data_IF_532552328620
#
_entry.id   IF_532552328620
#
_cell.length_a   1.000
_cell.length_b   1.000
_cell.length_c   1.000
_cell.angle_alpha   90.00
_cell.angle_beta   90.00
_cell.angle_gamma   90.00
#
_symmetry.space_group_name_H-M   'P 1'
#
loop_
_entity.id
_entity.type
_entity.pdbx_description
1 polymer ?
#
# COMPACT_ATOMS: atom_id res chain seq x y z
N UNK A 1 18.04 -19.55 -13.52
CA UNK A 1 17.47 -18.43 -13.65
C UNK A 1 18.62 -17.58 -12.85
N UNK A 2 18.84 -16.47 -13.48
CA UNK A 2 20.00 -15.32 -13.59
C UNK A 2 19.03 -14.38 -12.33
N UNK A 3 19.24 -14.06 -11.00
CA UNK A 3 18.90 -13.08 -10.03
C UNK A 3 20.02 -12.29 -10.15
N UNK A 4 19.67 -11.03 -10.79
CA UNK A 4 19.94 -9.80 -10.18
C UNK A 4 19.18 -8.93 -9.37
N UNK A 5 19.59 -8.81 -8.00
CA UNK A 5 19.56 -8.34 -6.63
C UNK A 5 19.80 -6.92 -6.54
N UNK A 6 19.51 -5.42 -6.15
CA UNK A 6 19.72 -4.48 -6.17
C UNK A 6 20.03 -3.89 -7.38
N UNK A 7 19.40 -4.18 -8.39
CA UNK A 7 19.13 -3.66 -9.65
C UNK A 7 17.78 -3.16 -10.04
N UNK A 8 17.60 -1.78 -10.29
CA UNK A 8 16.52 -1.52 -10.39
C UNK A 8 16.37 -0.73 -12.37
N UNK A 9 15.22 -1.21 -12.69
CA UNK A 9 15.12 -0.83 -14.30
C UNK A 9 14.24 0.11 -14.16
N UNK A 10 14.68 1.52 -14.96
CA UNK A 10 14.42 2.63 -15.19
C UNK A 10 14.13 2.86 -16.28
N UNK A 11 13.64 2.07 -17.35
CA UNK A 11 12.89 2.25 -18.78
C UNK A 11 12.81 1.08 -19.40
N UNK A 12 11.96 1.24 -20.33
CA UNK A 12 11.66 -0.15 -21.09
C UNK A 12 11.85 0.57 -22.80
N UNK A 13 12.51 -0.33 -23.31
CA UNK A 13 12.39 0.27 -24.75
C UNK A 13 11.75 -0.77 -25.27
N UNK A 14 10.34 -0.74 -25.85
CA UNK A 14 10.11 -1.82 -27.00
C UNK A 14 10.27 -1.78 -27.98
N UNK A 15 10.92 -0.68 -29.06
CA UNK A 15 11.34 -0.60 -29.97
C UNK A 15 12.98 -2.01 -30.67
N UNK A 16 13.34 -1.61 -29.27
CA UNK A 16 14.90 -2.04 -29.38
C UNK A 16 15.08 -3.43 -28.46
N UNK A 17 13.95 -3.86 -27.75
CA UNK A 17 13.87 -4.82 -27.17
C UNK A 17 14.88 -4.71 -25.96
N UNK A 18 14.87 -3.62 -25.00
CA UNK A 18 16.20 -3.83 -24.65
C UNK A 18 14.94 -2.70 -22.92
N UNK A 19 15.93 -3.13 -21.92
CA UNK A 19 15.33 -2.53 -20.07
C UNK A 19 16.89 -1.70 -20.02
N UNK A 20 16.41 -0.64 -19.19
CA UNK A 20 17.52 0.54 -18.81
C UNK A 20 17.54 -0.45 -17.60
N UNK A 21 19.20 -0.13 -17.24
CA UNK A 21 18.97 -1.10 -15.85
C UNK A 21 19.88 -0.71 -14.75
N UNK A 22 19.73 -0.25 -13.32
CA UNK A 22 20.69 1.08 -12.76
C UNK A 22 20.68 -0.63 -11.99
N UNK A 23 22.06 -0.17 -11.28
CA UNK A 23 22.57 -1.10 -10.59
C UNK A 23 22.77 -0.15 -8.92
N UNK A 24 21.73 -0.09 -7.78
CA UNK A 24 21.88 0.57 -6.35
C UNK A 24 22.92 0.38 -5.39
N UNK A 25 23.43 -0.55 -5.70
CA UNK A 25 24.81 -0.71 -5.24
C UNK A 25 26.31 0.51 -5.50
N UNK A 26 26.18 0.17 -6.98
CA UNK A 26 27.64 0.84 -7.57
C UNK A 26 27.13 2.01 -7.97
N UNK A 27 25.54 2.71 -8.83
CA UNK A 27 25.20 3.76 -10.04
C UNK A 27 25.77 3.69 -10.94
N UNK A 28 25.96 2.04 -11.39
CA UNK A 28 26.09 1.85 -12.89
C UNK A 28 25.13 1.58 -13.30
N UNK A 29 24.84 2.52 -15.12
CA UNK A 29 23.63 2.04 -15.50
C UNK A 29 24.27 1.16 -16.86
N UNK A 30 22.96 0.08 -17.38
CA UNK A 30 23.74 -0.92 -18.37
C UNK A 30 22.17 -1.03 -19.21
N UNK A 31 22.16 -1.45 -20.16
CA UNK A 31 21.23 -2.00 -21.27
C UNK A 31 21.11 -3.90 -21.11
N UNK A 32 20.02 -4.55 -20.75
CA UNK A 32 19.38 -5.47 -20.70
C UNK A 32 18.45 -5.71 -22.11
N UNK A 33 18.95 -6.92 -22.78
CA UNK A 33 18.15 -7.59 -23.82
C UNK A 33 17.52 -8.46 -23.63
N UNK A 34 16.07 -8.41 -23.93
CA UNK A 34 14.53 -9.80 -23.94
C UNK A 34 14.44 -9.85 -25.16
N UNK A 35 14.18 -11.12 -25.12
CA UNK A 35 13.63 -11.51 -26.14
C UNK A 35 11.59 -11.79 -25.89
N UNK A 36 11.46 -11.76 -24.76
CA UNK A 36 10.36 -11.61 -23.66
C UNK A 36 10.06 -10.96 -22.65
N UNK A 37 9.72 -9.71 -22.29
CA UNK A 37 9.87 -9.06 -21.26
C UNK A 37 8.61 -9.57 -20.03
N UNK A 38 8.40 -9.84 -19.00
CA UNK A 38 7.70 -10.57 -18.10
C UNK A 38 7.45 -8.74 -16.75
N UNK A 39 6.44 -7.97 -16.53
CA UNK A 39 6.45 -7.45 -15.47
C UNK A 39 5.53 -7.81 -14.30
N UNK A 40 6.20 -7.74 -13.78
CA UNK A 40 5.45 -7.88 -11.97
C UNK A 40 5.91 -6.62 -11.11
N UNK A 41 5.82 -5.83 -11.24
CA UNK A 41 6.03 -5.07 -10.65
C UNK A 41 5.07 -4.85 -9.21
N UNK A 42 4.01 -5.10 -9.08
CA UNK A 42 2.88 -4.97 -8.21
C UNK A 42 2.40 -3.79 -7.41
N UNK A 43 1.78 -3.43 -7.02
CA UNK A 43 1.15 -2.24 -6.72
C UNK A 43 1.69 -1.65 -5.55
N UNK A 44 1.60 -0.65 -5.13
CA UNK A 44 2.19 0.67 -4.10
C UNK A 44 0.69 1.33 -3.47
N UNK A 45 1.02 1.52 -1.79
CA UNK A 45 0.24 1.78 -0.75
C UNK A 45 -0.21 3.38 -1.36
N UNK A 46 -1.79 3.12 -1.20
CA UNK A 46 -2.33 4.57 -1.50
C UNK A 46 -1.49 5.73 -0.68
N UNK A 47 -0.96 6.33 -1.29
CA UNK A 47 -0.78 7.94 -0.08
C UNK A 47 -1.53 9.25 -0.96
N UNK A 48 -2.81 9.21 -0.33
CA UNK A 48 -4.02 10.31 -0.47
C UNK A 48 -3.14 11.87 -0.06
N UNK A 49 -3.44 12.57 -1.24
CA UNK A 49 -3.33 14.19 -0.81
C UNK A 49 -4.50 15.28 0.02
N UNK A 50 -3.86 14.70 1.43
CA UNK A 50 -4.25 15.15 2.43
C UNK A 50 -3.56 15.82 3.54
N UNK A 51 -4.08 17.53 3.62
CA UNK A 51 -2.85 17.73 4.59
C UNK A 51 -2.49 17.05 6.24
N UNK A 52 -0.96 17.41 6.17
CA UNK A 52 -0.22 16.83 7.14
C UNK A 52 0.27 15.61 7.03
N UNK A 53 0.21 15.35 5.69
CA UNK A 53 0.75 13.94 5.16
C UNK A 53 2.41 13.52 5.44
N UNK A 54 2.91 14.92 5.40
CA UNK A 54 4.36 14.93 5.73
C UNK A 54 4.26 14.56 6.69
N UNK A 55 3.85 14.00 7.94
CA UNK A 55 4.19 13.70 9.22
C UNK A 55 4.78 12.54 9.62
N UNK A 56 6.31 12.44 9.97
CA UNK A 56 7.00 11.36 10.14
C UNK A 56 5.80 10.53 11.11
N UNK A 57 5.15 10.41 11.61
CA UNK A 57 4.40 9.55 12.55
C UNK A 57 3.04 8.31 11.45
N UNK A 58 3.03 8.89 10.16
CA UNK A 58 2.72 8.19 9.22
C UNK A 58 3.21 7.44 8.86
N UNK A 59 2.83 5.91 8.70
CA UNK A 59 3.30 4.72 7.89
C UNK A 59 2.32 4.35 6.78
N UNK A 60 2.72 3.61 6.00
CA UNK A 60 2.16 2.68 4.79
C UNK A 60 2.93 1.42 5.37
N UNK A 61 2.64 0.03 4.74
CA UNK A 61 3.16 -1.33 5.03
C UNK A 61 2.87 -1.86 3.77
N UNK A 62 4.22 -2.25 2.88
CA UNK A 62 3.88 -3.18 1.43
C UNK A 62 5.70 -3.76 1.34
N UNK A 63 6.56 -3.64 1.85
CA UNK A 63 8.31 -3.41 1.70
C UNK A 63 8.76 -4.80 3.59
N UNK A 64 9.29 -5.25 3.09
CA UNK A 64 10.42 -5.48 4.76
C UNK A 64 10.56 -4.57 5.24
N UNK A 65 11.19 -3.11 4.44
CA UNK A 65 11.88 -2.36 4.78
C UNK A 65 10.66 -1.20 5.45
N UNK A 66 9.44 -1.39 5.09
CA UNK A 66 8.46 -0.61 5.74
C UNK A 66 7.89 -1.24 7.25
N UNK A 67 7.99 -2.66 7.45
CA UNK A 67 7.98 -3.52 8.79
C UNK A 67 9.19 -2.89 9.67
N UNK A 68 10.38 -2.68 9.15
CA UNK A 68 11.26 -2.74 9.60
C UNK A 68 11.31 -0.92 10.38
N UNK A 69 10.86 0.04 9.56
CA UNK A 69 10.52 1.20 10.10
C UNK A 69 9.06 1.52 10.95
N UNK A 70 8.19 0.65 11.01
CA UNK A 70 7.33 0.60 11.93
C UNK A 70 8.12 0.09 13.32
N UNK A 71 8.30 -0.82 13.19
CA UNK A 71 9.06 -2.42 14.05
C UNK A 71 10.10 -0.99 15.07
N UNK A 72 10.79 -0.18 14.29
CA UNK A 72 11.98 0.54 15.04
C UNK A 72 11.01 1.72 15.57
N UNK A 73 10.46 2.46 15.01
CA UNK A 73 9.53 3.35 15.75
C UNK A 73 8.85 2.50 16.88
N UNK A 74 8.52 1.82 16.97
CA UNK A 74 8.02 1.30 18.36
C UNK A 74 8.38 0.47 19.05
N UNK A 75 9.95 0.36 18.99
CA UNK A 75 11.18 0.31 19.85
C UNK A 75 11.56 1.15 20.36
N UNK A 76 11.75 2.56 19.85
CA UNK A 76 12.69 3.53 20.13
C UNK A 76 11.53 4.47 20.52
N UNK A 77 10.48 4.83 20.10
CA UNK A 77 9.49 5.87 20.61
C UNK A 77 8.37 5.26 21.32
N UNK A 78 8.04 3.69 21.77
CA UNK A 78 7.31 3.35 22.87
C UNK A 78 5.68 3.69 22.47
N UNK A 79 5.32 3.91 21.63
CA UNK A 79 4.09 4.45 21.25
C UNK A 79 2.72 3.37 22.25
N UNK A 80 2.05 4.41 22.72
CA UNK A 80 0.91 3.76 23.34
C UNK A 80 -0.41 3.41 22.92
N UNK A 81 -0.25 4.24 21.37
CA UNK A 81 -1.82 4.57 20.72
C UNK A 81 -1.38 4.25 19.40
N UNK A 82 -2.43 3.48 18.74
CA UNK A 82 -2.32 3.71 17.00
C UNK A 82 -3.32 3.78 16.46
N UNK A 83 -4.12 4.84 15.51
CA UNK A 83 -4.82 4.61 14.59
C UNK A 83 -4.19 4.03 13.33
N UNK A 84 -5.06 2.75 12.61
CA UNK A 84 -5.35 2.71 11.71
C UNK A 84 -6.23 3.01 11.02
N UNK A 85 -5.78 3.31 9.55
CA UNK A 85 -6.80 3.84 8.68
C UNK A 85 -7.15 2.98 7.88
N UNK A 86 -8.49 2.35 7.63
CA UNK A 86 -8.63 1.13 6.63
C UNK A 86 -8.50 -0.14 7.07
N UNK A 87 -9.62 -0.51 7.41
CA UNK A 87 -10.41 -1.49 7.87
C UNK A 87 -10.52 -3.18 7.27
N UNK A 88 -9.24 -3.09 5.99
CA UNK A 88 -9.52 -3.96 5.13
C UNK A 88 -8.38 -5.38 5.54
N UNK A 89 -7.73 -6.45 5.13
CA UNK A 89 -7.01 -6.78 5.51
C UNK A 89 -5.41 -6.28 5.66
N UNK A 90 -4.65 -5.95 5.02
CA UNK A 90 -3.91 -5.13 5.57
C UNK A 90 -4.13 -4.93 7.32
N UNK A 91 -4.71 -3.28 7.36
CA UNK A 91 -5.40 -2.84 8.46
C UNK A 91 -5.40 -3.73 9.88
N UNK A 92 -6.30 -5.20 9.02
CA UNK A 92 -7.06 -5.90 10.26
C UNK A 92 -5.26 -6.91 10.93
N UNK A 93 -4.88 -6.96 10.16
CA UNK A 93 -3.24 -7.54 10.38
C UNK A 93 -2.61 -6.94 11.22
N UNK A 94 -2.19 -5.69 10.81
CA UNK A 94 -1.40 -4.67 11.66
C UNK A 94 -2.30 -4.24 12.67
N UNK A 95 -3.29 -3.91 12.96
CA UNK A 95 -4.12 -3.69 13.88
C UNK A 95 -3.88 -4.71 14.99
N UNK A 96 -4.09 -6.01 15.02
CA UNK A 96 -3.64 -7.25 15.72
C UNK A 96 -2.18 -6.74 16.06
N UNK A 97 -1.22 -6.97 15.15
CA UNK A 97 0.05 -7.03 15.32
C UNK A 97 0.25 -5.81 16.27
N UNK A 98 -0.18 -4.61 16.65
CA UNK A 98 0.14 -3.53 17.08
C UNK A 98 -0.64 -3.84 18.46
N UNK A 99 -1.78 -4.42 18.70
CA UNK A 99 -2.29 -5.11 19.87
C UNK A 99 -1.62 -5.98 20.46
N UNK A 100 -1.04 -7.09 19.31
CA UNK A 100 -0.29 -7.84 20.49
C UNK A 100 1.12 -7.33 21.24
N UNK A 101 1.46 -5.96 20.49
CA UNK A 101 2.65 -4.92 21.12
C UNK A 101 2.22 -4.41 22.05
N UNK A 102 1.40 -4.49 22.73
CA UNK A 102 0.41 -3.55 23.86
C UNK A 102 -0.12 -2.01 23.51
N UNK A 103 -0.52 -1.92 22.33
CA UNK A 103 -0.74 -0.38 22.03
C UNK A 103 -2.26 -0.69 21.96
N UNK A 104 -3.17 0.56 22.27
CA UNK A 104 -4.45 1.24 21.83
C UNK A 104 -4.31 1.44 20.55
N UNK A 105 -5.03 0.28 19.93
CA UNK A 105 -5.62 0.40 18.47
C UNK A 105 -6.94 0.98 18.03
N UNK A 106 -7.16 2.14 17.60
CA UNK A 106 -8.05 2.39 16.78
C UNK A 106 -8.32 2.17 15.20
N UNK A 107 -9.70 1.16 14.96
CA UNK A 107 -9.27 1.42 13.62
C UNK A 107 -10.42 2.68 12.77
N UNK A 108 -10.27 3.23 12.36
CA UNK A 108 -10.82 4.00 11.22
C UNK A 108 -11.36 3.98 9.97
N UNK A 109 -12.59 3.40 9.36
CA UNK A 109 -13.06 3.04 8.33
C UNK A 109 -13.99 3.89 7.74
N UNK A 110 -13.97 4.38 6.35
CA UNK A 110 -15.25 5.20 5.80
C UNK A 110 -16.42 4.51 5.70
N UNK A 111 -15.95 3.28 5.22
CA UNK A 111 -17.23 2.59 4.67
C UNK A 111 -17.85 2.27 6.23
N UNK A 112 -19.00 1.82 6.59
CA UNK A 112 -19.84 1.58 8.24
C UNK A 112 -19.33 -0.06 8.35
N UNK A 113 -18.65 -0.79 7.62
CA UNK A 113 -17.83 -1.88 7.99
C UNK A 113 -16.49 -2.32 7.89
N UNK A 114 -16.00 -3.23 8.53
CA UNK A 114 -14.46 -3.61 8.08
C UNK A 114 -14.96 -4.64 6.98
N UNK A 115 -13.78 -5.04 6.49
CA UNK A 115 -13.79 -5.88 5.26
C UNK A 115 -14.85 -5.73 4.24
N UNK A 116 -14.46 -4.92 3.60
CA UNK A 116 -15.93 -4.22 2.66
C UNK A 116 -16.56 -5.52 1.65
N UNK A 117 -15.66 -6.76 1.08
CA UNK A 117 -15.95 -7.27 0.13
C UNK A 117 -17.09 -8.29 0.86
N UNK A 118 -17.17 -8.54 2.34
CA UNK A 118 -18.17 -9.45 2.88
C UNK A 118 -19.28 -8.63 2.93
N UNK A 119 -20.16 -9.76 2.96
CA UNK A 119 -21.53 -9.72 3.23
C UNK A 119 -22.07 -8.86 5.36
N UNK A 120 -22.53 -7.80 5.48
CA UNK A 120 -22.95 -7.23 6.52
C UNK A 120 -22.83 -8.56 7.88
N UNK A 121 -23.72 -8.90 7.42
CA UNK A 121 -23.60 -10.09 8.60
C UNK A 121 -22.18 -10.84 9.00
N UNK A 122 -21.31 -10.97 7.57
CA UNK A 122 -20.47 -11.51 8.03
C UNK A 122 -19.44 -10.73 8.57
N UNK A 123 -19.50 -9.58 8.12
CA UNK A 123 -18.55 -8.43 8.67
C UNK A 123 -18.74 -8.65 10.23
N UNK A 124 -20.17 -8.41 10.80
CA UNK A 124 -20.49 -8.43 12.19
C UNK A 124 -19.40 -9.44 13.02
N UNK A 125 -19.25 -10.73 12.64
CA UNK A 125 -18.33 -11.31 13.27
C UNK A 125 -16.96 -10.85 13.51
N UNK A 126 -16.49 -10.17 12.41
CA UNK A 126 -14.84 -9.55 11.82
C UNK A 126 -15.03 -8.22 13.50
N UNK A 127 -16.29 -7.63 13.42
CA UNK A 127 -16.03 -6.45 14.66
C UNK A 127 -16.16 -7.16 15.41
N UNK A 128 -17.21 -8.28 16.12
CA UNK A 128 -17.28 -8.69 17.30
C UNK A 128 -15.73 -9.22 17.61
N UNK A 129 -14.68 -10.12 16.89
CA UNK A 129 -14.09 -10.59 17.20
C UNK A 129 -12.78 -9.52 17.26
N UNK A 130 -12.87 -8.58 16.45
CA UNK A 130 -11.76 -7.34 17.12
C UNK A 130 -11.88 -6.48 18.36
N UNK A 131 -13.32 -6.14 18.66
CA UNK A 131 -13.70 -5.69 19.69
C UNK A 131 -13.30 -6.51 20.73
N UNK A 132 -13.31 -7.44 21.16
CA UNK A 132 -13.07 -8.68 21.98
C UNK A 132 -12.06 -8.91 22.03
N UNK A 133 -10.56 -8.38 21.33
CA UNK A 133 -9.59 -8.12 21.50
C UNK A 133 -9.05 -6.85 22.33
N UNK A 134 -10.27 -5.93 22.17
CA UNK A 134 -9.65 -4.56 22.70
C UNK A 134 -8.92 -3.29 21.30
N UNK A 135 -9.56 -3.83 20.38
CA UNK A 135 -9.67 -2.51 19.39
C UNK A 135 -10.76 -1.95 19.02
N UNK A 136 -10.77 -0.81 18.95
CA UNK A 136 -11.60 0.21 18.87
C UNK A 136 -12.22 0.43 17.21
N UNK A 137 -13.59 0.37 16.82
CA UNK A 137 -14.01 0.86 15.41
C UNK A 137 -14.41 2.42 15.77
N UNK A 138 -13.75 3.24 14.85
CA UNK A 138 -14.47 4.45 13.89
C UNK A 138 -15.06 3.97 12.78
N UNK A 139 -15.82 3.64 12.65
CA UNK A 139 -17.25 2.59 11.19
C UNK A 139 -17.69 4.48 11.06
N UNK A 140 -17.67 4.47 9.60
CA UNK A 140 -18.45 5.48 9.16
C UNK A 140 -17.85 7.02 8.63
N UNK A 141 -16.66 7.25 8.74
CA UNK A 141 -16.29 8.56 8.92
C UNK A 141 -14.77 8.45 8.01
N UNK A 142 -14.58 9.01 7.54
CA UNK A 142 -13.71 9.38 6.74
C UNK A 142 -12.72 10.11 6.84
N UNK A 143 -11.19 10.29 6.63
CA UNK A 143 -10.18 11.01 7.48
C UNK A 143 -10.14 12.53 6.55
N UNK A 144 -9.87 13.59 6.76
CA UNK A 144 -10.27 14.64 5.88
C UNK A 144 -8.61 15.21 6.58
N UNK A 145 -7.72 14.81 7.10
CA UNK A 145 -6.01 15.48 6.85
C UNK A 145 -5.05 14.88 8.03
N UNK A 146 -4.26 15.11 9.04
CA UNK A 146 -3.27 14.67 10.03
C UNK A 146 -2.84 15.98 10.43
N UNK A 147 -3.03 16.85 11.83
CA UNK A 147 -2.02 16.98 12.48
C UNK A 147 -0.69 17.09 13.74
N UNK A 148 0.20 17.17 13.09
CA UNK A 148 1.41 16.18 14.04
C UNK A 148 1.38 17.51 15.25
N UNK A 149 1.62 16.67 16.70
CA UNK A 149 2.41 17.65 17.72
C UNK A 149 3.14 17.11 18.17
N UNK A 150 3.72 18.06 19.03
CA UNK A 150 4.89 17.12 19.85
C UNK A 150 5.31 15.65 20.06
N UNK A 151 4.03 15.21 20.97
CA UNK A 151 3.61 14.48 21.41
C UNK A 151 2.03 13.59 20.18
N UNK A 152 2.67 12.50 19.35
CA UNK A 152 0.81 11.90 18.71
C UNK A 152 0.96 12.96 17.49
N UNK A 153 -0.20 12.76 16.87
CA UNK A 153 -0.97 13.14 15.71
C UNK A 153 -2.32 12.85 15.51
N UNK A 154 -3.10 14.12 15.09
CA UNK A 154 -4.20 13.71 15.64
C UNK A 154 -4.69 13.61 14.29
N UNK A 155 -6.03 12.55 13.93
CA UNK A 155 -6.27 12.22 12.81
C UNK A 155 -8.03 12.91 12.74
N UNK A 156 -7.99 13.65 11.79
CA UNK A 156 -8.68 14.68 11.36
C UNK A 156 -9.86 13.92 11.12
N UNK A 157 -11.05 13.59 11.35
CA UNK A 157 -12.34 13.08 10.67
C UNK A 157 -13.55 14.16 10.13
N UNK A 158 -13.94 13.73 9.26
CA UNK A 158 -15.23 14.48 8.43
C UNK A 158 -16.39 14.24 9.83
N UNK A 159 -16.87 15.41 9.62
CA UNK A 159 -18.29 15.77 11.20
C UNK A 159 -17.80 14.98 12.29
N UNK A 160 -16.64 14.72 12.76
CA UNK A 160 -16.56 14.57 14.16
C UNK A 160 -15.37 15.22 14.77
N UNK A 161 -15.33 14.93 15.84
CA UNK A 161 -13.84 15.06 16.67
C UNK A 161 -12.51 14.58 16.21
N UNK A 162 -11.46 14.98 16.38
CA UNK A 162 -10.10 14.50 15.99
C UNK A 162 -9.93 13.15 16.80
N UNK A 163 -9.21 11.77 16.39
CA UNK A 163 -8.58 11.03 17.05
C UNK A 163 -6.97 11.13 17.22
N UNK A 164 -6.64 11.18 18.24
CA UNK A 164 -5.63 11.53 18.82
C UNK A 164 -4.96 9.88 18.91
N UNK A 165 -3.55 9.65 18.67
CA UNK A 165 -2.80 8.52 18.66
C UNK A 165 -0.98 9.11 18.42
N UNK A 166 -0.17 8.13 18.93
CA UNK A 166 0.87 8.45 19.01
C UNK A 166 1.76 7.73 17.64
N UNK A 167 1.24 7.26 16.96
CA UNK A 167 1.65 6.70 15.43
C UNK A 167 0.03 6.47 14.47
N UNK A 168 0.20 6.54 13.33
CA UNK A 168 -0.96 6.32 12.41
C UNK A 168 0.04 5.33 11.12
N UNK A 169 -0.87 4.30 10.58
CA UNK A 169 -0.61 3.11 9.68
C UNK A 169 -1.96 3.34 8.94
N UNK A 170 -1.76 4.05 7.50
CA UNK A 170 -2.25 4.02 6.17
C UNK A 170 -2.75 2.41 5.57
N UNK A 171 -3.88 2.01 5.44
CA UNK A 171 -3.79 0.68 5.04
C UNK A 171 -5.38 1.36 3.99
N UNK A 172 -5.27 2.14 3.57
CA UNK A 172 -6.61 2.28 2.60
C UNK A 172 -6.81 2.20 1.04
N UNK A 173 -5.70 1.20 0.69
CA UNK A 173 -6.35 0.34 -0.61
C UNK A 173 -4.41 0.54 -1.07
N UNK A 174 -4.60 -0.25 -2.31
CA UNK A 174 -3.18 0.30 -3.15
C UNK A 174 -3.47 0.86 -4.66
N UNK A 175 -2.38 1.24 -5.22
CA UNK A 175 -2.66 1.77 -6.95
C UNK A 175 -1.63 0.68 -7.71
N UNK A 176 -1.69 0.18 -8.27
CA UNK A 176 -1.10 -0.59 -9.55
C UNK A 176 0.34 0.62 -9.65
N UNK A 177 1.66 -0.35 -9.78
CA UNK A 177 2.60 0.00 -9.66
C UNK A 177 3.20 -0.01 -11.37
N UNK A 178 2.34 0.83 -12.32
CA UNK A 178 2.32 1.20 -13.53
C UNK A 178 3.75 2.00 -14.38
N UNK A 179 4.42 2.62 -13.51
CA UNK A 179 5.17 4.14 -14.10
C UNK A 179 5.57 3.92 -15.34
N UNK A 180 6.90 2.61 -15.51
CA UNK A 180 7.35 2.00 -16.36
C UNK A 180 6.56 1.85 -17.52
N UNK A 181 5.32 1.28 -17.42
CA UNK A 181 4.19 0.40 -18.49
C UNK A 181 3.60 1.72 -18.86
N UNK A 182 3.20 2.79 -18.41
CA UNK A 182 3.55 3.76 -19.09
C UNK A 182 3.91 4.79 -20.08
N UNK A 183 5.35 4.43 -19.50
CA UNK A 183 6.48 5.72 -20.36
C UNK A 183 6.30 4.46 -21.44
N UNK A 184 6.89 3.38 -21.28
CA UNK A 184 6.80 2.48 -22.20
C UNK A 184 5.89 2.52 -23.49
N UNK A 185 4.86 3.34 -22.95
CA UNK A 185 3.78 3.32 -24.24
C UNK A 185 2.13 2.53 -24.36
N UNK A 186 2.25 1.21 -22.89
CA UNK A 186 1.73 0.25 -22.75
C UNK A 186 -0.03 0.90 -22.62
N UNK A 187 -0.91 0.15 -23.07
CA UNK A 187 -2.12 0.66 -23.04
C UNK A 187 -2.72 0.45 -21.40
N UNK A 188 -3.00 1.27 -20.84
CA UNK A 188 -3.86 0.76 -19.12
C UNK A 188 -5.41 1.21 -19.14
N UNK A 189 -5.88 0.34 -18.14
CA UNK A 189 -7.08 0.48 -17.56
C UNK A 189 -7.08 1.11 -16.14
N UNK A 190 -8.36 0.64 -16.06
CA UNK A 190 -8.94 1.15 -14.46
C UNK A 190 -7.77 2.06 -13.61
N UNK A 191 -8.13 2.90 -12.73
CA UNK A 191 -6.54 2.23 -11.63
C UNK A 191 -5.04 3.00 -12.15
N UNK A 192 -4.91 3.03 -13.16
CA UNK A 192 -3.68 2.96 -14.18
C UNK A 192 -3.25 1.39 -14.64
N UNK A 193 -4.03 0.73 -14.48
CA UNK A 193 -3.53 -0.71 -14.16
C UNK A 193 -2.80 -1.18 -15.43
N UNK A 194 -1.97 -2.13 -15.74
CA UNK A 194 -2.00 -2.59 -17.25
C UNK A 194 -2.80 -3.18 -18.47
N UNK A 195 -3.18 -2.91 -19.11
CA UNK A 195 -4.42 -3.81 -19.99
C UNK A 195 -3.78 -5.27 -20.55
N UNK A 196 -4.19 -5.78 -20.06
CA UNK A 196 -3.50 -7.21 -20.85
C UNK A 196 -4.95 -8.42 -21.17
N UNK A 197 -4.53 -9.13 -22.31
CA UNK A 197 -5.43 -10.22 -22.59
C UNK A 197 -5.54 -11.66 -22.01
N UNK A 198 -6.43 -12.83 -21.69
CA UNK A 198 -6.54 -14.11 -21.65
C UNK A 198 -4.69 -14.62 -21.46
N UNK A 199 -3.71 -14.06 -22.34
CA UNK A 199 -2.56 -14.73 -22.69
C UNK A 199 -1.91 -14.33 -21.36
N UNK A 200 -2.07 -13.03 -20.49
CA UNK A 200 -1.54 -11.94 -20.15
C UNK A 200 -0.29 -11.04 -20.73
N UNK A 201 -0.96 -10.93 -22.54
CA UNK A 201 0.22 -10.00 -23.25
C UNK A 201 -0.20 -8.44 -23.13
N UNK A 202 0.35 -7.90 -23.04
CA UNK A 202 -0.15 -6.15 -23.42
C UNK A 202 -0.08 -6.04 -24.41
N UNK A 203 -0.82 -4.34 -24.41
CA UNK A 203 -0.88 -3.89 -25.87
C UNK A 203 0.66 -3.91 -27.23
N UNK A 204 1.68 -4.13 -26.25
CA UNK A 204 3.01 -4.24 -27.24
C UNK A 204 3.49 -5.52 -27.06
N UNK A 205 3.48 -6.21 -28.29
CA UNK A 205 4.13 -7.78 -28.26
C UNK A 205 5.54 -7.84 -27.33
N UNK A 206 5.37 -8.89 -27.08
CA UNK A 206 6.53 -9.68 -26.42
C UNK A 206 6.61 -9.25 -25.07
N UNK A 207 6.03 -8.10 -24.61
CA UNK A 207 6.12 -7.49 -23.24
C UNK A 207 4.51 -8.34 -22.87
N UNK A 208 4.49 -9.03 -21.73
CA UNK A 208 3.29 -9.57 -20.67
C UNK A 208 3.12 -8.79 -19.25
N UNK A 209 2.53 -8.94 -18.85
CA UNK A 209 2.20 -8.29 -17.61
C UNK A 209 1.31 -9.18 -16.31
N UNK A 210 2.01 -9.67 -15.52
CA UNK A 210 0.92 -10.47 -14.69
C UNK A 210 1.17 -9.99 -12.89
N UNK A 211 0.39 -10.41 -11.75
CA UNK A 211 -0.18 -9.97 -10.73
C UNK A 211 -0.57 -8.33 -10.59
N UNK A 212 -0.91 -7.84 -9.72
CA UNK A 212 -1.26 -6.91 -9.13
C UNK A 212 -1.40 -5.61 -9.61
N UNK A 213 -0.30 -5.44 -10.79
CA UNK A 213 -0.27 -4.71 -12.02
C UNK A 213 -1.04 -4.29 -12.91
N UNK A 214 -1.92 -5.84 -13.21
CA UNK A 214 -2.92 -5.72 -14.32
C UNK A 214 -4.05 -5.60 -13.94
N UNK A 215 -4.45 -5.26 -15.05
CA UNK A 215 -6.33 -5.45 -14.92
C UNK A 215 -6.79 -6.34 -16.04
N UNK A 216 -7.14 -7.85 -15.24
CA UNK A 216 -7.86 -9.06 -16.00
C UNK A 216 -9.15 -8.85 -16.15
N UNK A 217 -10.01 -9.84 -17.19
CA UNK A 217 -10.96 -9.24 -17.48
C UNK A 217 -12.10 -10.79 -16.54
N UNK A 218 -12.67 -10.28 -15.51
CA UNK A 218 -13.87 -11.47 -15.08
C UNK A 218 -14.81 -11.77 -15.83
#
# INVERSE_FOLDING_TARGET
IHMKVHHEVTAIHPDRKTVSVKSLKSGAEFEESYDKLLLSPGAKPLWPDLPGMESSKLFTLRTVEDTFRIRDFVDQQKPKSAVMVGGGFIGLEVAENLRHLGLDVTIVQRPKQLMNPFDADMASFIHSEVRKHGVKLALGYSVEGFVEHEVGVDVLLKDSGPIHADMVVLAIGVTPESGLAKEAGLALGMKGSILVNDRMETSVPDIYAVGDAVQVKH
#
